data_IF_689792153303
#
_entry.id   IF_689792153303
#
_cell.length_a   1.000
_cell.length_b   1.000
_cell.length_c   1.000
_cell.angle_alpha   90.00
_cell.angle_beta   90.00
_cell.angle_gamma   90.00
#
_symmetry.space_group_name_H-M   'P 1'
#
loop_
_entity.id
_entity.type
_entity.pdbx_description
1 polymer ?
#
# COMPACT_ATOMS: atom_id res chain seq x y z
N UNK A 1 11.95 -20.47 -9.78
CA UNK A 1 13.02 -19.53 -10.20
C UNK A 1 12.69 -18.38 -9.04
N UNK A 2 13.79 -18.54 -8.25
CA UNK A 2 13.66 -18.24 -6.68
C UNK A 2 14.15 -16.11 -7.51
N UNK A 3 13.19 -15.95 -7.47
CA UNK A 3 13.73 -14.12 -7.26
C UNK A 3 14.33 -13.49 -6.34
N UNK A 4 15.19 -12.90 -6.54
CA UNK A 4 15.47 -12.43 -5.39
C UNK A 4 14.70 -11.67 -4.07
N UNK A 5 14.74 -12.44 -2.93
CA UNK A 5 14.33 -11.61 -2.14
C UNK A 5 14.33 -10.49 -1.35
N UNK A 6 16.09 -9.86 -1.78
CA UNK A 6 16.50 -8.75 -2.03
C UNK A 6 16.18 -7.55 -2.56
N UNK A 7 15.58 -7.79 -3.99
CA UNK A 7 14.61 -7.15 -5.27
C UNK A 7 13.42 -6.24 -4.51
N UNK A 8 12.49 -7.26 -3.56
CA UNK A 8 11.23 -7.47 -2.83
C UNK A 8 11.68 -6.61 -1.93
N UNK A 9 12.20 -6.67 -1.01
CA UNK A 9 13.15 -5.99 -0.03
C UNK A 9 12.81 -4.43 -0.30
N UNK A 10 13.73 -4.29 -1.38
CA UNK A 10 14.48 -2.79 -1.61
C UNK A 10 13.60 -2.46 -1.84
N UNK A 11 11.94 -2.73 -2.56
CA UNK A 11 11.03 -1.89 -2.95
C UNK A 11 9.93 -2.07 -1.81
N UNK A 12 10.06 -2.43 -1.06
CA UNK A 12 9.01 -2.11 0.73
C UNK A 12 8.79 -0.93 1.04
N UNK A 13 9.77 0.10 0.99
CA UNK A 13 9.72 1.58 1.12
C UNK A 13 8.37 2.21 -0.01
N UNK A 14 8.61 1.72 -1.35
CA UNK A 14 7.43 1.81 -2.30
C UNK A 14 5.91 1.73 -1.62
N UNK A 15 5.52 0.62 -0.36
CA UNK A 15 4.39 0.46 0.03
C UNK A 15 4.11 1.77 0.86
N UNK A 16 4.99 2.75 1.31
CA UNK A 16 4.59 3.91 2.23
C UNK A 16 4.59 5.11 1.49
N UNK A 17 5.37 4.64 0.13
CA UNK A 17 4.94 6.27 -0.79
C UNK A 17 3.77 6.72 -0.97
N UNK A 18 2.57 5.84 -1.60
CA UNK A 18 1.61 6.14 -1.72
C UNK A 18 0.43 7.25 -0.46
N UNK A 19 0.69 6.56 0.99
CA UNK A 19 0.21 7.20 2.32
C UNK A 19 0.87 8.09 2.69
N UNK A 20 2.10 8.12 2.48
CA UNK A 20 3.17 8.94 2.68
C UNK A 20 3.09 10.34 1.76
N UNK A 21 2.34 10.68 0.74
CA UNK A 21 2.30 11.49 -0.26
C UNK A 21 0.91 12.11 0.23
N UNK A 22 -0.13 11.63 0.09
CA UNK A 22 -1.30 11.57 0.67
C UNK A 22 -1.39 12.11 2.20
N UNK A 23 -0.64 11.76 3.23
CA UNK A 23 -0.23 12.45 4.32
C UNK A 23 0.48 14.08 4.18
N UNK A 24 1.07 13.93 2.93
CA UNK A 24 2.12 14.97 2.79
C UNK A 24 3.27 15.36 3.05
N UNK A 25 3.56 14.25 3.14
CA UNK A 25 5.52 13.52 3.31
C UNK A 25 5.84 13.86 1.85
N UNK A 26 7.22 14.01 1.14
CA UNK A 26 7.69 14.55 0.33
C UNK A 26 8.65 13.43 0.41
N UNK A 27 9.59 13.11 1.23
CA UNK A 27 10.49 12.32 1.25
C UNK A 27 10.37 10.90 2.33
N UNK A 28 11.08 9.95 2.34
CA UNK A 28 10.96 8.06 2.75
C UNK A 28 11.29 8.85 4.15
N UNK A 29 12.23 9.14 4.19
CA UNK A 29 13.13 9.72 5.98
C UNK A 29 12.07 10.56 6.74
N UNK A 30 11.24 11.55 5.94
CA UNK A 30 9.94 11.98 6.36
C UNK A 30 8.99 10.97 7.07
N UNK A 31 8.48 10.04 6.03
CA UNK A 31 8.10 9.37 6.62
C UNK A 31 7.92 8.38 7.34
N UNK A 32 9.13 7.94 7.63
CA UNK A 32 9.72 6.82 8.51
C UNK A 32 9.59 7.43 9.65
N UNK A 33 10.28 8.70 10.02
CA UNK A 33 10.48 9.11 10.78
C UNK A 33 8.71 9.69 11.64
N UNK A 34 7.91 9.58 10.98
CA UNK A 34 6.65 9.21 11.69
C UNK A 34 6.44 8.08 12.17
N UNK A 35 6.12 8.02 13.42
CA UNK A 35 5.82 6.78 14.08
C UNK A 35 4.69 6.27 13.98
N UNK A 36 3.42 6.24 13.00
CA UNK A 36 2.09 5.75 12.39
C UNK A 36 2.69 5.19 11.20
N UNK A 37 3.50 5.81 10.55
CA UNK A 37 3.81 5.14 9.35
C UNK A 37 4.95 4.11 9.44
N UNK A 38 5.80 4.08 10.34
CA UNK A 38 6.72 2.92 10.51
C UNK A 38 6.75 1.66 11.42
N UNK A 39 5.07 2.24 12.14
CA UNK A 39 4.43 1.08 12.49
C UNK A 39 3.74 0.55 11.82
N UNK A 40 3.06 1.09 11.07
CA UNK A 40 2.45 0.10 9.98
C UNK A 40 3.30 -0.49 9.05
N UNK A 41 4.49 0.29 8.64
CA UNK A 41 5.27 -0.43 7.47
C UNK A 41 5.61 -2.00 8.43
N UNK A 42 6.00 -2.11 9.81
CA UNK A 42 6.61 -2.99 10.21
C UNK A 42 5.64 -3.89 10.68
N UNK A 43 4.12 -3.75 10.95
CA UNK A 43 3.33 -4.96 10.55
C UNK A 43 3.08 -5.27 9.49
N UNK A 44 3.23 -4.43 8.44
CA UNK A 44 3.19 -4.76 7.19
C UNK A 44 3.55 -6.27 6.77
N UNK A 45 5.56 -5.71 6.94
CA UNK A 45 5.89 -6.64 6.82
C UNK A 45 6.41 -8.05 8.14
N UNK A 46 5.89 -7.80 9.05
CA UNK A 46 6.04 -8.70 10.14
C UNK A 46 4.56 -9.90 9.98
N UNK A 47 3.46 -9.25 9.76
CA UNK A 47 2.20 -9.68 10.16
C UNK A 47 1.83 -10.22 8.88
N UNK A 48 1.79 -9.47 7.57
CA UNK A 48 1.90 -9.84 6.67
C UNK A 48 3.13 -10.93 5.31
N UNK A 49 3.91 -9.82 4.72
CA UNK A 49 4.71 -10.29 4.09
C UNK A 49 5.77 -11.29 4.64
N UNK A 50 6.28 -11.24 5.92
CA UNK A 50 7.15 -12.92 6.67
C UNK A 50 6.29 -13.81 6.85
N UNK A 51 5.23 -13.54 7.56
CA UNK A 51 3.98 -14.79 7.64
C UNK A 51 3.78 -15.38 6.30
N UNK A 52 3.48 -14.52 5.24
CA UNK A 52 3.23 -15.22 3.78
C UNK A 52 4.01 -16.26 3.46
N UNK A 53 5.93 -15.66 3.60
CA UNK A 53 6.59 -16.28 2.62
C UNK A 53 7.23 -17.53 4.13
N UNK A 54 6.25 -17.73 4.98
CA UNK A 54 6.26 -19.15 6.03
C UNK A 54 7.49 -18.84 7.17
N UNK A 55 7.99 -17.25 7.29
CA UNK A 55 9.09 -16.83 8.00
C UNK A 55 8.57 -16.60 9.25
N UNK A 56 9.04 -17.32 10.35
CA UNK A 56 8.22 -17.18 11.32
C UNK A 56 8.73 -16.37 12.68
N UNK A 57 10.52 -16.62 12.21
CA UNK A 57 11.23 -16.74 13.46
C UNK A 57 12.20 -15.30 12.98
N UNK A 58 11.48 -14.09 12.30
CA UNK A 58 12.31 -12.84 12.04
C UNK A 58 12.64 -12.38 13.67
N UNK A 59 13.63 -12.23 14.21
CA UNK A 59 14.14 -11.15 15.20
C UNK A 59 13.34 -9.83 15.08
N UNK A 60 12.51 -9.16 16.04
CA UNK A 60 12.42 -7.43 16.02
C UNK A 60 13.29 -7.18 15.63
N UNK A 61 14.55 -7.00 16.00
CA UNK A 61 15.46 -6.35 15.42
C UNK A 61 16.43 -6.18 14.37
N UNK A 62 15.23 -7.51 13.59
CA UNK A 62 16.31 -7.89 12.11
C UNK A 62 15.01 -6.30 11.14
N UNK A 63 13.63 -6.71 11.61
CA UNK A 63 13.14 -5.52 10.77
C UNK A 63 13.15 -3.81 11.11
N UNK A 64 13.96 -3.85 12.58
CA UNK A 64 13.93 -2.74 13.10
C UNK A 64 15.30 -1.96 11.89
N UNK A 65 16.24 -3.13 12.22
CA UNK A 65 17.19 -2.62 11.48
C UNK A 65 17.50 -2.36 9.80
N UNK A 66 16.24 -3.19 9.66
CA UNK A 66 15.86 -2.85 8.03
C UNK A 66 15.30 -1.58 7.80
N UNK A 67 14.13 -1.14 8.58
CA UNK A 67 13.71 0.47 8.96
C UNK A 67 14.63 0.90 8.75
N UNK A 68 15.51 0.99 10.04
CA UNK A 68 16.56 2.21 10.17
C UNK A 68 17.32 2.78 8.45
N UNK A 69 17.57 2.03 8.03
CA UNK A 69 18.24 2.22 6.50
C UNK A 69 17.43 3.40 5.66
N UNK A 70 16.12 3.64 5.88
CA UNK A 70 15.26 5.06 5.53
C UNK A 70 15.23 5.69 6.04
N UNK A 71 15.73 5.62 7.45
CA UNK A 71 15.71 7.39 8.25
C UNK A 71 16.58 8.44 7.67
N UNK A 72 17.52 8.24 6.66
CA UNK A 72 18.25 9.24 6.45
C UNK A 72 18.70 9.05 4.98
N UNK A 73 17.43 8.69 4.18
CA UNK A 73 17.70 8.60 3.25
C UNK A 73 16.39 9.41 2.20
N UNK A 74 17.18 10.82 1.70
CA UNK A 74 16.21 11.86 1.02
C UNK A 74 15.11 11.19 0.05
N UNK A 75 15.36 10.28 -0.48
CA UNK A 75 14.44 9.82 -1.92
C UNK A 75 13.21 10.44 -1.67
N UNK A 76 12.79 11.32 -2.88
CA UNK A 76 11.51 11.17 -3.35
C UNK A 76 10.19 10.56 -3.42
N UNK A 77 9.47 10.27 -2.27
CA UNK A 77 8.38 9.14 -2.42
C UNK A 77 7.65 9.56 -4.29
N UNK A 78 7.29 10.64 -4.69
CA UNK A 78 7.08 10.72 -6.31
C UNK A 78 8.10 9.85 -7.43
N UNK A 79 9.35 10.01 -7.02
CA UNK A 79 10.13 8.86 -7.55
C UNK A 79 9.60 7.29 -7.52
N UNK A 80 9.69 6.93 -5.99
CA UNK A 80 8.92 5.89 -5.24
C UNK A 80 7.87 5.40 -5.86
N UNK A 81 6.87 6.32 -6.25
CA UNK A 81 5.68 5.66 -6.55
C UNK A 81 5.71 6.02 -8.76
N UNK A 82 6.89 5.87 -9.17
CA UNK A 82 7.11 5.71 -10.58
C UNK A 82 6.66 4.18 -10.79
N UNK A 83 5.88 4.23 -11.96
CA UNK A 83 5.46 2.75 -12.27
C UNK A 83 4.86 2.08 -11.00
N UNK A 84 4.06 2.26 -10.33
CA UNK A 84 3.58 1.92 -9.50
C UNK A 84 2.54 0.39 -10.02
N UNK A 85 1.91 0.74 -10.99
CA UNK A 85 0.99 -0.03 -11.45
C UNK A 85 1.49 -1.28 -12.06
N UNK A 86 2.41 -1.46 -12.16
CA UNK A 86 3.67 -2.60 -12.83
C UNK A 86 4.45 -2.63 -11.22
N UNK A 87 4.63 -2.30 -10.24
CA UNK A 87 5.42 -3.14 -9.03
C UNK A 87 4.56 -3.19 -7.77
N UNK A 88 3.48 -2.44 -7.59
CA UNK A 88 2.05 -2.54 -6.38
C UNK A 88 1.49 -3.78 -6.33
N UNK A 89 1.49 -4.30 -8.08
CA UNK A 89 0.74 -5.72 -7.63
C UNK A 89 1.87 -6.65 -7.50
N UNK A 90 2.63 -6.82 -7.84
CA UNK A 90 3.62 -8.38 -7.93
C UNK A 90 4.64 -8.27 -6.41
N UNK A 91 4.16 -7.10 -5.76
CA UNK A 91 4.52 -6.87 -4.07
C UNK A 91 3.31 -7.42 -3.17
N UNK A 92 2.00 -6.61 -3.74
CA UNK A 92 1.03 -6.97 -3.11
C UNK A 92 0.26 -7.99 -3.23
N UNK A 93 -0.12 -8.39 -4.33
CA UNK A 93 -1.05 -9.16 -4.76
C UNK A 93 -0.48 -11.06 -4.01
N UNK A 94 0.73 -11.51 -4.16
CA UNK A 94 1.19 -12.85 -3.63
C UNK A 94 0.82 -12.98 -1.88
N UNK A 95 1.07 -12.17 -1.44
CA UNK A 95 0.97 -12.02 0.01
C UNK A 95 -0.47 -11.58 0.45
N UNK A 96 -1.53 -10.49 -0.15
CA UNK A 96 -2.71 -10.31 -0.55
C UNK A 96 -3.63 -11.90 -0.42
N UNK A 97 -3.33 -12.56 -1.61
CA UNK A 97 -4.08 -13.95 -1.92
C UNK A 97 -3.76 -14.97 -0.69
N UNK A 98 -2.71 -15.07 -0.70
CA UNK A 98 -2.21 -15.85 0.53
C UNK A 98 -2.92 -15.74 1.78
N UNK A 99 -3.02 -14.50 1.95
CA UNK A 99 -4.15 -14.03 3.43
C UNK A 99 -5.30 -14.18 3.43
N UNK A 100 -6.21 -13.78 1.98
CA UNK A 100 -7.51 -14.07 1.49
C UNK A 100 -7.72 -15.67 1.68
N UNK A 101 -6.75 -16.06 0.90
CA UNK A 101 -6.88 -17.70 0.56
C UNK A 101 -7.28 -18.32 2.13
N UNK A 102 -6.60 -17.93 3.00
CA UNK A 102 -6.07 -18.48 4.74
C UNK A 102 -7.09 -17.73 5.60
N UNK A 103 -8.28 -16.97 5.26
CA UNK A 103 -9.04 -16.08 5.80
C UNK A 103 -8.66 -15.23 6.80
N UNK A 104 -7.17 -14.67 6.63
CA UNK A 104 -6.70 -14.11 7.58
C UNK A 104 -6.60 -13.05 7.30
N UNK A 105 -5.56 -11.94 8.23
CA UNK A 105 -5.57 -10.43 8.62
C UNK A 105 -5.51 -9.75 6.82
N UNK A 106 -5.95 -9.02 6.26
CA UNK A 106 -5.89 -7.88 5.18
C UNK A 106 -6.31 -6.94 5.64
N UNK A 107 -6.23 -6.05 6.77
CA UNK A 107 -6.28 -5.07 7.04
C UNK A 107 -4.75 -4.32 6.73
N UNK A 108 -4.36 -4.54 6.51
CA UNK A 108 -2.89 -3.33 5.88
C UNK A 108 -2.92 -3.59 4.62
N UNK A 109 -3.09 -4.76 4.09
CA UNK A 109 -2.92 -4.81 2.37
C UNK A 109 -4.33 -3.96 2.00
N UNK A 110 -5.47 -3.78 2.38
CA UNK A 110 -6.68 -3.41 1.97
C UNK A 110 -6.32 -2.00 2.50
N UNK A 111 -6.11 -1.26 3.33
CA UNK A 111 -5.48 0.23 3.25
C UNK A 111 -4.36 0.18 2.82
N UNK A 112 -3.49 0.40 1.99
CA UNK A 112 -2.41 -0.13 0.93
C UNK A 112 -3.45 0.13 0.12
N UNK A 113 -4.12 -0.33 -0.32
CA UNK A 113 -5.32 -0.72 -2.13
C UNK A 113 -5.68 0.42 -1.71
N UNK A 114 -6.55 0.52 -0.83
CA UNK A 114 -7.43 1.74 -0.57
C UNK A 114 -6.23 3.34 -1.23
N UNK A 115 -5.49 3.39 -0.50
CA UNK A 115 -4.25 4.46 -0.51
C UNK A 115 -3.98 4.85 -1.97
N UNK A 116 -3.50 4.10 -2.64
CA UNK A 116 -3.48 3.81 -3.56
C UNK A 116 -4.37 4.07 -5.06
N UNK A 117 -5.21 3.61 -4.92
CA UNK A 117 -6.73 3.99 -5.60
C UNK A 117 -6.89 5.02 -5.37
N UNK A 118 -6.74 6.03 -4.04
CA UNK A 118 -7.18 7.15 -3.65
C UNK A 118 -5.79 8.00 -4.45
N UNK A 119 -4.72 7.90 -4.16
CA UNK A 119 -3.47 8.74 -4.96
C UNK A 119 -4.00 9.02 -6.40
N UNK A 120 -4.18 7.48 -6.98
CA UNK A 120 -4.22 7.95 -8.87
C UNK A 120 -5.61 8.61 -9.32
N UNK A 121 -6.74 8.74 -7.75
CA UNK A 121 -7.69 9.29 -8.67
C UNK A 121 -7.55 11.18 -8.25
N UNK A 122 -7.09 11.15 -7.06
CA UNK A 122 -7.03 12.60 -6.92
C UNK A 122 -5.65 13.36 -7.90
N UNK A 123 -4.59 12.05 -8.36
CA UNK A 123 -3.90 12.97 -9.47
C UNK A 123 -4.36 13.12 -10.75
N UNK A 124 -5.38 12.24 -11.14
CA UNK A 124 -6.44 12.68 -12.10
C UNK A 124 -7.04 14.06 -12.00
N UNK A 125 -7.89 14.40 -10.73
CA UNK A 125 -8.40 16.14 -10.52
C UNK A 125 -7.51 16.99 -10.97
N UNK A 126 -6.76 16.68 -10.27
CA UNK A 126 -5.71 17.81 -10.67
C UNK A 126 -5.21 18.09 -12.07
N UNK A 127 -5.58 18.82 -12.93
CA UNK A 127 -5.57 19.17 -14.04
C UNK A 127 -4.70 20.46 -13.60
N UNK A 128 -3.97 20.34 -13.05
CA UNK A 128 -2.42 21.43 -12.83
C UNK A 128 -1.25 20.83 -13.55
N UNK A 129 -1.13 21.57 -14.74
CA UNK A 129 0.01 20.84 -15.37
C UNK A 129 1.73 21.50 -14.69
N UNK A 130 1.92 20.58 -14.14
CA UNK A 130 3.15 20.37 -13.88
C UNK A 130 3.62 19.14 -13.20
N UNK A 131 2.85 18.15 -12.55
CA UNK A 131 2.71 17.24 -11.88
C UNK A 131 3.16 16.15 -12.64
N UNK A 132 4.27 15.71 -13.23
CA UNK A 132 4.48 14.16 -13.86
C UNK A 132 3.89 13.22 -13.26
N UNK A 133 2.70 12.51 -13.58
CA UNK A 133 2.30 11.68 -13.84
C UNK A 133 3.44 10.57 -13.81
N UNK A 134 4.35 10.07 -12.89
CA UNK A 134 5.17 8.89 -13.44
C UNK A 134 4.22 7.76 -13.62
N UNK A 135 3.51 7.58 -13.52
CA UNK A 135 2.59 6.22 -14.12
C UNK A 135 2.32 6.10 -15.42
N UNK A 136 3.49 5.88 -16.52
CA UNK A 136 3.03 5.66 -17.80
C UNK A 136 3.10 4.13 -17.58
N UNK A 137 1.98 4.14 -18.75
CA UNK A 137 1.48 2.58 -19.11
C UNK A 137 0.48 1.70 -18.85
N UNK A 138 -0.55 2.65 -17.88
CA UNK A 138 -1.90 2.44 -17.65
C UNK A 138 -2.46 2.05 -19.38
N UNK A 139 -3.08 0.92 -19.15
CA UNK A 139 -4.39 0.56 -20.40
C UNK A 139 -5.42 1.53 -20.32
N UNK A 140 -5.55 2.29 -21.76
CA UNK A 140 -6.74 3.46 -21.75
C UNK A 140 -7.90 3.03 -20.92
N UNK A 141 -8.32 1.82 -21.20
CA UNK A 141 -9.70 1.53 -20.23
C UNK A 141 -9.41 1.29 -19.22
N UNK A 142 -8.18 1.56 -18.28
CA UNK A 142 -8.15 1.41 -16.72
C UNK A 142 -8.27 2.70 -16.12
N UNK A 143 -8.05 4.23 -16.45
CA UNK A 143 -8.36 5.10 -16.69
C UNK A 143 -9.88 5.64 -15.88
N UNK A 144 -10.82 5.18 -17.15
CA UNK A 144 -11.97 4.99 -16.35
C UNK A 144 -12.73 4.34 -15.05
N UNK A 145 -11.67 3.41 -15.19
CA UNK A 145 -12.05 2.46 -13.27
C UNK A 145 -11.57 3.30 -12.41
N UNK A 146 -10.67 3.93 -12.77
CA UNK A 146 -9.70 4.74 -11.87
C UNK A 146 -10.56 5.84 -11.35
N UNK A 147 -11.12 6.61 -12.06
CA UNK A 147 -12.36 7.85 -12.01
C UNK A 147 -13.42 7.47 -11.43
N UNK A 148 -14.07 6.20 -11.86
CA UNK A 148 -15.16 5.80 -11.17
C UNK A 148 -15.65 6.34 -10.16
N UNK A 149 -16.88 6.96 -10.04
CA UNK A 149 -17.28 6.87 -8.44
C UNK A 149 -17.86 6.08 -7.80
N UNK A 150 -18.02 4.56 -8.93
CA UNK A 150 -17.65 3.12 -8.00
C UNK A 150 -16.40 3.04 -7.72
N UNK A 151 -15.92 3.06 -6.69
CA UNK A 151 -14.15 2.68 -5.51
C UNK A 151 -14.23 1.28 -6.20
N UNK A 152 -15.22 0.75 -6.08
CA UNK A 152 -14.38 -0.98 -6.26
C UNK A 152 -14.60 -1.22 -8.07
N UNK A 153 -14.63 -0.24 -8.85
CA UNK A 153 -14.24 -0.64 -10.61
C UNK A 153 -12.78 -0.65 -10.46
N UNK A 154 -11.96 0.40 -9.26
CA UNK A 154 -10.69 -0.17 -9.09
C UNK A 154 -10.12 -1.31 -9.53
N UNK A 155 -10.83 -2.13 -8.64
CA UNK A 155 -10.50 -3.79 -7.96
C UNK A 155 -10.50 -4.30 -9.64
N UNK A 156 -10.84 -3.60 -10.49
CA UNK A 156 -10.81 -4.39 -12.12
C UNK A 156 -10.39 -4.04 -13.13
N UNK A 157 -9.33 -2.60 -12.99
CA UNK A 157 -8.14 -2.51 -13.54
C UNK A 157 -7.01 -3.66 -14.06
N UNK A 158 -7.02 -3.67 -15.28
CA UNK A 158 -6.30 -4.86 -16.06
C UNK A 158 -5.16 -5.30 -14.69
N UNK A 159 -4.04 -4.93 -14.07
CA UNK A 159 -2.82 -5.13 -12.87
C UNK A 159 -3.50 -5.86 -11.93
N UNK A 160 -5.52 -5.80 -11.61
CA UNK A 160 -5.46 -6.16 -10.34
C UNK A 160 -6.72 -7.49 -10.87
N UNK A 161 -7.08 -7.51 -12.66
CA UNK A 161 -8.34 -8.27 -12.53
C UNK A 161 -7.77 -9.80 -12.30
N UNK A 162 -6.64 -10.02 -12.70
CA UNK A 162 -6.34 -11.37 -12.63
C UNK A 162 -6.27 -12.38 -11.03
N UNK A 163 -6.43 -11.34 -10.18
CA UNK A 163 -6.83 -11.44 -8.59
C UNK A 163 -8.14 -11.89 -8.09
N UNK A 164 -9.33 -11.06 -8.65
CA UNK A 164 -10.29 -10.95 -9.02
C UNK A 164 -10.86 -10.93 -7.63
N UNK A 165 -10.08 -10.20 -6.98
CA UNK A 165 -10.48 -9.62 -5.49
C UNK A 165 -12.11 -9.49 -4.95
N UNK A 166 -13.10 -9.45 -6.58
CA UNK A 166 -14.23 -8.98 -6.14
C UNK A 166 -14.59 -10.18 -5.24
N UNK A 167 -14.24 -11.51 -5.33
CA UNK A 167 -14.33 -12.76 -4.56
C UNK A 167 -14.83 -12.98 -3.49
N UNK A 168 -13.60 -12.30 -2.68
CA UNK A 168 -13.78 -12.15 -1.05
C UNK A 168 -14.23 -10.97 -0.95
N UNK A 169 -15.53 -11.31 -0.13
CA UNK A 169 -16.61 -10.04 0.09
C UNK A 169 -16.02 -9.54 1.47
N UNK A 170 -15.13 -10.07 2.43
CA UNK A 170 -14.93 -8.93 3.69
C UNK A 170 -13.80 -8.15 3.22
N UNK A 171 -12.81 -8.77 2.15
CA UNK A 171 -12.06 -7.62 1.47
C UNK A 171 -12.51 -6.39 1.18
N UNK A 172 -13.89 -6.88 -0.33
CA UNK A 172 -14.23 -5.80 -0.66
C UNK A 172 -15.01 -4.82 0.48
N UNK A 173 -15.96 -5.35 1.54
CA UNK A 173 -16.18 -4.23 2.26
C UNK A 173 -15.56 -3.62 3.04
N UNK A 174 -13.82 -4.06 3.10
CA UNK A 174 -13.11 -3.58 4.03
C UNK A 174 -12.58 -2.55 2.94
N UNK A 175 -12.35 -2.69 1.94
CA UNK A 175 -11.89 -1.89 1.36
C UNK A 175 -12.89 -0.64 0.39
N UNK A 176 -13.52 -0.83 0.47
CA UNK A 176 -14.86 0.58 0.35
C UNK A 176 -14.91 1.15 1.96
N UNK A 177 -14.65 0.23 2.91
CA UNK A 177 -14.45 1.18 3.63
C UNK A 177 -13.69 2.15 4.03
N UNK A 178 -12.41 1.83 3.86
CA UNK A 178 -11.11 2.22 3.68
C UNK A 178 -11.49 3.62 3.15
N UNK A 179 -11.30 3.42 1.60
CA UNK A 179 -11.85 4.03 0.75
C UNK A 179 -12.45 5.84 1.12
N UNK A 180 -13.72 5.30 1.26
CA UNK A 180 -14.77 6.32 1.89
C UNK A 180 -14.00 7.03 3.52
N UNK A 181 -13.44 6.37 4.13
CA UNK A 181 -12.65 7.16 5.43
C UNK A 181 -11.46 7.83 4.73
N UNK A 182 -10.56 7.37 3.87
CA UNK A 182 -9.95 8.07 3.53
C UNK A 182 -9.93 9.79 2.80
N UNK A 183 -11.13 9.72 1.64
CA UNK A 183 -11.71 10.76 1.08
C UNK A 183 -12.32 11.85 2.70
N UNK A 184 -12.76 10.94 3.38
CA UNK A 184 -13.34 11.59 4.54
C UNK A 184 -12.66 12.25 5.58
N UNK A 185 -11.60 11.67 5.79
CA UNK A 185 -10.89 12.03 7.42
C UNK A 185 -9.10 11.67 7.39
N UNK A 186 -8.55 11.52 5.72
CA UNK A 186 -7.41 11.03 5.53
C UNK A 186 -6.82 10.06 5.91
N UNK A 187 -5.26 9.79 5.18
CA UNK A 187 -5.12 8.11 5.48
C UNK A 187 -4.47 7.95 6.81
N UNK A 188 -4.35 9.30 7.71
CA UNK A 188 -3.31 9.56 9.06
C UNK A 188 -4.65 8.99 10.23
N UNK A 189 -5.75 9.59 9.65
CA UNK A 189 -7.39 8.70 10.66
C UNK A 189 -6.80 7.55 11.04
N UNK A 190 -7.15 6.86 9.85
CA UNK A 190 -6.79 5.09 9.06
C UNK A 190 -5.73 4.40 10.50
N UNK A 191 -4.25 5.10 9.84
CA UNK A 191 -3.04 4.54 10.54
C UNK A 191 -3.37 4.75 12.20
N UNK A 192 -4.12 5.97 12.70
CA UNK A 192 -4.80 5.89 14.36
C UNK A 192 -5.43 4.77 14.69
N UNK A 193 -6.36 4.48 13.95
CA UNK A 193 -7.26 3.42 14.11
C UNK A 193 -6.46 2.03 14.54
N UNK A 194 -5.75 2.09 13.65
CA UNK A 194 -5.12 0.23 13.30
C UNK A 194 -4.21 0.62 14.63
N UNK A 195 -3.45 0.98 14.76
CA UNK A 195 -2.67 1.56 16.24
C UNK A 195 -3.17 1.20 17.44
N UNK A 196 -4.53 1.65 17.46
CA UNK A 196 -5.39 1.92 18.66
C UNK A 196 -5.78 0.25 18.50
N UNK A 197 -5.97 -0.88 17.44
CA UNK A 197 -6.90 -1.62 17.42
C UNK A 197 -5.62 -2.66 17.74
N UNK A 198 -4.03 -2.47 17.59
CA UNK A 198 -2.83 -2.98 17.81
C UNK A 198 -2.80 -3.37 19.37
N UNK A 199 -3.33 -2.03 19.96
CA UNK A 199 -3.12 -1.97 21.60
C UNK A 199 -4.06 -2.61 22.22
N UNK A 200 -5.62 -2.55 21.87
CA UNK A 200 -6.27 -2.98 22.78
C UNK A 200 -6.55 -4.35 22.40
N UNK A 201 -5.53 -5.26 21.52
CA UNK A 201 -5.56 -6.44 21.38
C UNK A 201 -4.25 -7.40 22.21
N UNK A 202 -3.81 -6.10 23.35
CA UNK A 202 -2.42 -6.88 24.10
C UNK A 202 -3.37 -6.91 25.68
#
# INVERSE_FOLDING_TARGET
>A
MPTNSHETLNALPTLLAYPGLLAGYRTIDETVNDHLFSNYLRALIQQDMLASAGITDQPEESIEAFIRQFTSNADSLASLCSDGISKLPLLLLPTLLDALTKNGDVHRMAFLLAAYGHYLASTCDSIEADKPTTESGFPQGDWAKITSSDALAFLHISAFASARLHNYPHFVAMYKSYRTQIDQYGVVFLLKQMAYNQMALQ
#
